data_IF_592827089182
#
_entry.id   IF_592827089182
#
_cell.length_a   1.000
_cell.length_b   1.000
_cell.length_c   1.000
_cell.angle_alpha   90.00
_cell.angle_beta   90.00
_cell.angle_gamma   90.00
#
_symmetry.space_group_name_H-M   'P 1'
#
loop_
_entity.id
_entity.type
_entity.pdbx_description
1 polymer ?
#
# COMPACT_ATOMS: atom_id res chain seq x y z
N UNK A 1 42.90 86.22 -11.32
CA UNK A 1 43.92 85.82 -10.83
C UNK A 1 44.10 84.25 -10.38
N UNK A 2 45.31 83.88 -11.11
CA UNK A 2 45.82 82.46 -11.17
C UNK A 2 46.01 82.12 -9.94
N UNK A 3 45.50 81.09 -9.29
CA UNK A 3 46.95 80.11 -7.98
C UNK A 3 46.61 78.81 -9.33
N UNK A 4 47.87 78.35 -9.62
CA UNK A 4 48.66 77.06 -10.07
C UNK A 4 48.61 76.15 -8.78
N UNK A 5 48.00 75.12 -8.60
CA UNK A 5 48.04 73.50 -7.71
C UNK A 5 49.04 72.75 -8.19
N UNK A 6 50.16 72.15 -7.91
CA UNK A 6 50.95 71.09 -8.18
C UNK A 6 50.29 70.02 -7.47
N UNK A 7 51.14 68.73 -8.63
CA UNK A 7 50.62 67.39 -8.48
C UNK A 7 50.90 66.68 -6.87
N UNK A 8 50.54 66.01 -5.92
CA UNK A 8 51.21 65.82 -4.99
C UNK A 8 50.82 63.49 -5.79
N UNK A 9 51.75 63.16 -5.03
CA UNK A 9 51.99 62.00 -5.48
C UNK A 9 51.08 61.16 -4.63
N UNK A 10 50.17 59.69 -5.46
CA UNK A 10 49.48 58.55 -4.79
C UNK A 10 50.62 57.60 -5.60
N UNK A 11 51.03 57.15 -3.86
CA UNK A 11 51.63 56.00 -4.15
C UNK A 11 50.36 55.12 -4.06
N UNK A 12 50.81 54.30 -4.93
CA UNK A 12 50.01 53.03 -4.94
C UNK A 12 50.13 51.58 -4.34
N UNK A 13 49.22 51.56 -3.45
CA UNK A 13 48.88 50.06 -2.77
C UNK A 13 48.56 49.21 -3.35
N UNK A 14 49.10 47.90 -3.71
CA UNK A 14 48.67 47.08 -4.37
C UNK A 14 48.43 46.07 -3.33
N UNK A 15 47.06 46.08 -2.87
CA UNK A 15 46.36 44.98 -2.28
C UNK A 15 46.02 43.75 -3.27
N UNK A 16 47.03 42.61 -2.87
CA UNK A 16 47.02 41.28 -3.62
C UNK A 16 45.63 41.18 -2.77
N UNK A 17 44.18 40.39 -3.25
CA UNK A 17 43.21 40.07 -3.44
C UNK A 17 43.03 38.80 -3.14
N UNK A 18 43.72 37.77 -2.56
CA UNK A 18 43.44 36.66 -2.07
C UNK A 18 42.21 35.61 -2.99
N UNK A 19 42.20 35.18 -3.76
CA UNK A 19 40.52 34.68 -4.61
C UNK A 19 41.02 33.27 -4.20
N UNK A 20 40.57 33.07 -3.25
CA UNK A 20 40.16 31.67 -2.86
C UNK A 20 39.07 30.64 -3.23
N UNK A 21 39.50 30.19 -4.43
CA UNK A 21 38.34 29.39 -5.23
C UNK A 21 38.20 28.35 -4.60
N UNK A 22 36.57 28.29 -3.60
CA UNK A 22 36.26 27.15 -2.70
C UNK A 22 36.02 26.15 -4.44
N UNK A 23 36.30 25.43 -4.77
CA UNK A 23 35.86 24.34 -5.57
C UNK A 23 35.25 23.45 -4.85
N UNK A 24 33.56 23.64 -5.05
CA UNK A 24 32.89 22.81 -4.45
C UNK A 24 32.52 21.90 -5.63
N UNK A 25 33.71 20.24 -5.24
CA UNK A 25 32.47 19.65 -5.73
C UNK A 25 31.45 19.31 -5.50
N UNK A 26 30.64 19.18 -6.45
CA UNK A 26 29.37 18.40 -6.75
C UNK A 26 29.20 17.67 -6.17
N UNK A 27 29.14 16.79 -5.24
CA UNK A 27 28.74 15.55 -4.30
C UNK A 27 27.62 14.80 -5.14
N UNK A 28 28.07 14.43 -6.67
CA UNK A 28 27.14 13.35 -6.94
C UNK A 28 26.68 12.37 -6.00
N UNK A 29 25.22 12.59 -5.02
CA UNK A 29 24.44 11.58 -4.70
C UNK A 29 24.11 10.79 -5.68
N UNK A 30 24.90 9.56 -6.17
CA UNK A 30 25.04 8.96 -6.49
C UNK A 30 23.50 8.13 -5.97
N UNK A 31 22.45 7.89 -7.26
CA UNK A 31 21.88 7.29 -6.50
C UNK A 31 21.57 6.06 -6.46
N UNK A 32 22.02 5.08 -5.68
CA UNK A 32 22.61 3.83 -5.73
C UNK A 32 21.63 3.33 -6.16
N UNK A 33 21.43 2.61 -7.56
CA UNK A 33 20.83 1.61 -8.51
C UNK A 33 21.15 0.43 -7.52
N UNK A 34 19.87 0.22 -6.78
CA UNK A 34 19.52 -1.17 -6.26
C UNK A 34 19.55 -2.22 -7.32
N UNK A 35 20.74 -2.61 -7.50
CA UNK A 35 21.19 -3.54 -8.39
C UNK A 35 19.79 -4.80 -7.63
N UNK A 36 19.32 -5.33 -8.80
CA UNK A 36 18.62 -6.65 -8.69
C UNK A 36 18.94 -7.36 -8.00
N UNK A 37 18.61 -7.51 -7.31
CA UNK A 37 19.43 -9.25 -6.18
C UNK A 37 18.94 -10.73 -7.11
N UNK A 38 19.85 -10.67 -7.91
CA UNK A 38 19.40 -12.21 -8.56
C UNK A 38 20.16 -13.77 -7.96
N UNK A 39 20.62 -13.28 -7.07
CA UNK A 39 20.56 -14.55 -5.98
C UNK A 39 19.80 -15.14 -5.92
N UNK A 40 19.96 -16.78 -5.74
CA UNK A 40 18.87 -18.04 -5.26
C UNK A 40 18.04 -17.43 -4.14
N UNK A 41 17.98 -16.73 -3.54
CA UNK A 41 17.57 -16.47 -2.27
C UNK A 41 16.14 -15.12 -3.01
N UNK A 42 16.21 -14.52 -4.02
CA UNK A 42 15.23 -13.53 -4.38
C UNK A 42 14.16 -14.43 -5.08
N UNK A 43 13.08 -14.76 -4.55
CA UNK A 43 11.72 -14.89 -4.54
C UNK A 43 11.01 -14.42 -6.06
N UNK A 44 11.27 -13.16 -6.13
CA UNK A 44 10.61 -12.31 -7.49
C UNK A 44 10.73 -10.91 -6.71
N UNK A 45 9.48 -10.64 -7.33
CA UNK A 45 9.36 -8.84 -7.22
C UNK A 45 7.72 -8.56 -6.96
N UNK A 46 7.62 -7.59 -6.30
CA UNK A 46 6.48 -6.66 -6.11
C UNK A 46 6.05 -5.52 -6.59
N UNK A 47 5.46 -4.95 -6.77
CA UNK A 47 4.98 -3.79 -7.09
C UNK A 47 4.08 -3.26 -6.19
N UNK A 48 4.55 -2.20 -5.55
CA UNK A 48 3.36 -1.58 -4.88
C UNK A 48 2.77 -0.01 -5.69
N UNK A 49 1.64 -0.09 -5.76
CA UNK A 49 0.97 0.79 -6.18
C UNK A 49 0.15 1.85 -5.51
N UNK A 50 0.07 3.12 -5.93
CA UNK A 50 -0.09 3.99 -4.54
C UNK A 50 -0.85 5.53 -5.46
N UNK A 51 -1.47 4.82 -6.93
CA UNK A 51 -2.70 5.75 -7.43
C UNK A 51 -3.43 5.96 -7.44
N UNK A 52 -4.24 7.29 -7.15
CA UNK A 52 -5.64 7.22 -6.63
C UNK A 52 -6.35 7.94 -7.53
N UNK A 53 -7.53 7.76 -7.66
CA UNK A 53 -8.55 8.55 -8.71
C UNK A 53 -9.18 9.71 -8.15
N UNK A 54 -9.40 9.19 -6.16
CA UNK A 54 -10.34 10.51 -5.80
C UNK A 54 -9.63 10.97 -4.64
N UNK A 55 -9.92 10.30 -3.70
CA UNK A 55 -9.51 10.81 -1.80
C UNK A 55 -8.06 9.89 -2.15
N UNK A 56 -6.92 10.45 -1.57
CA UNK A 56 -5.56 10.52 -1.50
C UNK A 56 -5.56 10.57 0.04
N UNK A 57 -5.34 9.48 0.97
CA UNK A 57 -4.79 9.14 2.63
C UNK A 57 -3.77 10.32 2.47
N UNK A 58 -3.16 10.50 3.93
CA UNK A 58 -2.15 11.16 3.97
C UNK A 58 -1.07 10.34 4.36
N UNK A 59 -1.66 9.25 4.75
CA UNK A 59 -0.37 7.73 5.28
C UNK A 59 -0.16 7.34 4.32
N UNK A 60 -0.27 7.34 2.99
CA UNK A 60 -0.28 6.81 2.03
C UNK A 60 1.86 6.53 1.62
N UNK A 61 1.87 7.76 1.68
CA UNK A 61 3.68 7.87 1.80
C UNK A 61 4.39 6.93 2.75
N UNK A 62 4.32 7.27 3.63
CA UNK A 62 4.41 6.58 5.28
C UNK A 62 4.21 4.92 5.11
N UNK A 63 3.24 4.38 4.53
CA UNK A 63 2.75 2.64 4.08
C UNK A 63 3.99 2.77 2.89
N UNK A 64 3.70 3.12 1.80
CA UNK A 64 4.69 3.04 0.83
C UNK A 64 6.24 2.43 1.50
N UNK A 65 6.57 3.49 2.23
CA UNK A 65 7.76 3.17 2.38
C UNK A 65 8.24 2.09 3.45
N UNK A 66 6.83 2.25 4.16
CA UNK A 66 7.46 0.60 5.02
C UNK A 66 6.77 -0.79 4.39
N UNK A 67 6.72 -0.30 2.99
CA UNK A 67 5.95 -1.85 2.04
C UNK A 67 7.73 -2.09 1.24
N UNK A 68 8.17 -0.69 1.01
CA UNK A 68 9.41 -1.12 0.23
C UNK A 68 10.63 -1.37 0.90
N UNK A 69 10.28 -1.27 2.28
CA UNK A 69 11.17 -2.15 3.27
C UNK A 69 11.44 -3.40 3.93
N UNK A 70 9.94 -4.12 3.11
CA UNK A 70 9.84 -5.48 3.41
C UNK A 70 10.59 -6.34 2.15
N UNK A 71 11.79 -6.17 1.68
CA UNK A 71 12.22 -6.86 0.57
C UNK A 71 12.80 -8.00 1.34
N UNK A 72 13.54 -8.26 2.78
CA UNK A 72 13.94 -9.02 3.56
C UNK A 72 13.01 -9.82 4.19
N UNK A 73 11.69 -9.45 4.41
CA UNK A 73 10.48 -10.20 5.19
C UNK A 73 10.15 -11.02 3.78
N UNK A 74 10.02 -10.54 2.75
CA UNK A 74 9.11 -11.21 1.50
C UNK A 74 10.20 -12.02 0.99
N UNK A 75 11.84 -11.91 1.24
CA UNK A 75 13.09 -12.48 0.40
C UNK A 75 12.57 -12.01 -1.56
N UNK A 76 11.53 -10.48 -1.60
CA UNK A 76 11.28 -10.22 -2.76
C UNK A 76 11.65 -8.50 -2.86
N UNK A 77 11.94 -8.48 -4.46
CA UNK A 77 12.09 -6.88 -4.46
C UNK A 77 10.94 -6.47 -4.37
N UNK A 78 10.85 -4.95 -3.42
CA UNK A 78 9.52 -4.12 -3.57
C UNK A 78 10.17 -3.02 -4.52
N UNK A 79 8.81 -2.79 -5.26
CA UNK A 79 8.88 -2.02 -6.05
C UNK A 79 7.99 -0.52 -5.58
N UNK A 80 7.99 0.41 -5.62
CA UNK A 80 6.73 1.55 -5.78
C UNK A 80 6.05 2.83 -6.67
N UNK A 81 5.21 2.63 -7.28
CA UNK A 81 5.12 3.52 -8.12
C UNK A 81 3.12 4.61 -7.87
N UNK A 82 3.37 5.10 -8.79
CA UNK A 82 2.22 5.83 -8.23
C UNK A 82 1.41 6.27 -10.03
N UNK A 83 2.52 5.98 -10.81
CA UNK A 83 2.42 6.47 -12.58
C UNK A 83 1.59 5.24 -12.98
N UNK A 84 0.15 5.57 -13.49
CA UNK A 84 -0.38 4.47 -13.96
C UNK A 84 -0.71 3.62 -15.38
N UNK A 85 1.17 4.54 -16.09
CA UNK A 85 1.61 4.20 -17.29
C UNK A 85 2.46 2.42 -16.92
N UNK A 86 3.00 2.60 -15.54
CA UNK A 86 3.36 1.16 -15.17
C UNK A 86 2.66 -0.19 -15.63
N UNK A 87 1.65 0.03 -15.06
CA UNK A 87 0.61 -1.07 -14.92
C UNK A 87 0.57 -1.89 -16.72
N UNK A 88 0.78 -0.39 -17.18
CA UNK A 88 1.09 -1.44 -19.19
C UNK A 88 2.48 -1.60 -19.52
N UNK A 89 3.47 -0.82 -18.78
CA UNK A 89 5.55 -0.87 -19.14
C UNK A 89 5.75 -2.09 -18.69
N UNK A 90 5.31 -2.32 -17.29
CA UNK A 90 6.33 -2.75 -16.98
C UNK A 90 5.45 -4.23 -14.91
N UNK A 91 4.40 -4.18 -15.11
CA UNK A 91 3.56 -5.15 -14.36
C UNK A 91 3.80 -6.61 -14.99
N UNK A 92 4.04 -7.09 -16.05
CA UNK A 92 4.48 -8.86 -15.99
C UNK A 92 5.94 -8.94 -15.75
N UNK A 93 6.63 -7.86 -14.66
CA UNK A 93 7.96 -8.23 -14.16
C UNK A 93 7.37 -8.75 -13.02
N UNK A 94 6.47 -8.42 -12.09
CA UNK A 94 6.22 -8.60 -10.97
C UNK A 94 5.47 -10.00 -10.89
N UNK A 95 5.34 -10.70 -9.31
CA UNK A 95 4.81 -11.76 -9.52
C UNK A 95 3.63 -11.09 -8.59
N UNK A 96 3.28 -9.73 -7.87
CA UNK A 96 2.32 -9.61 -6.71
C UNK A 96 1.91 -7.52 -7.26
N UNK A 97 0.61 -7.52 -7.76
CA UNK A 97 0.68 -5.82 -7.23
C UNK A 97 0.34 -5.68 -5.82
N UNK A 98 1.03 -5.07 -5.01
CA UNK A 98 -0.03 -4.03 -4.05
C UNK A 98 -0.64 -2.52 -4.22
N UNK A 99 -2.30 -3.36 -4.18
CA UNK A 99 -2.97 -1.79 -3.92
C UNK A 99 -3.02 -0.86 -3.14
N UNK A 100 -1.69 0.04 -2.54
CA UNK A 100 -1.59 0.84 -1.63
C UNK A 100 -2.64 1.49 -1.34
N UNK A 101 -3.91 1.79 -1.02
CA UNK A 101 -5.00 2.59 -0.81
C UNK A 101 -5.87 3.22 -2.00
N UNK A 102 -5.84 2.45 -3.45
CA UNK A 102 -6.09 2.80 -4.59
C UNK A 102 -7.34 3.38 -4.46
N UNK A 103 -8.17 4.34 -4.04
CA UNK A 103 -9.21 5.05 -4.24
C UNK A 103 -9.57 5.27 -5.78
N UNK A 104 -10.97 4.93 -6.10
CA UNK A 104 -11.76 5.29 -7.60
C UNK A 104 -10.56 4.70 -8.62
N UNK A 105 -10.17 3.57 -8.43
CA UNK A 105 -9.10 3.32 -9.80
C UNK A 105 -9.97 3.81 -11.21
N UNK A 106 -10.89 3.64 -11.32
CA UNK A 106 -11.71 3.70 -12.90
C UNK A 106 -11.98 5.23 -12.85
N UNK A 107 -11.57 6.05 -12.49
CA UNK A 107 -11.46 7.98 -12.86
C UNK A 107 -9.93 7.53 -13.07
N UNK A 108 -8.51 7.02 -12.64
CA UNK A 108 -7.37 7.04 -12.61
C UNK A 108 -7.04 6.37 -13.85
N UNK A 109 -7.39 5.26 -14.07
CA UNK A 109 -6.92 4.48 -15.16
C UNK A 109 -7.84 4.25 -16.80
N UNK A 110 -7.31 4.66 -17.35
CA UNK A 110 -8.11 4.38 -18.54
C UNK A 110 -8.16 2.50 -19.40
N UNK A 111 -8.94 2.22 -20.31
CA UNK A 111 -9.33 0.82 -20.65
C UNK A 111 -7.74 0.08 -21.07
N UNK A 112 -6.76 0.52 -21.30
CA UNK A 112 -5.91 0.24 -21.31
C UNK A 112 -4.75 -0.42 -20.38
N UNK A 113 -5.05 0.15 -19.35
CA UNK A 113 -4.33 -0.22 -18.03
C UNK A 113 -5.30 -1.21 -17.34
N UNK A 114 -6.50 -0.94 -17.53
CA UNK A 114 -7.63 -1.86 -15.93
C UNK A 114 -7.17 -3.17 -17.36
N UNK A 115 -7.58 -3.19 -18.45
CA UNK A 115 -7.63 -4.61 -18.81
C UNK A 115 -5.49 -4.73 -18.84
N UNK A 116 -4.85 -4.22 -18.96
CA UNK A 116 -3.60 -5.12 -18.98
C UNK A 116 -3.60 -5.60 -17.14
N UNK A 117 -3.92 -4.86 -16.23
CA UNK A 117 -3.99 -5.75 -14.78
C UNK A 117 -5.17 -6.69 -14.90
N UNK A 118 -6.25 -6.88 -15.40
CA UNK A 118 -7.12 -8.08 -15.80
C UNK A 118 -6.18 -9.61 -16.20
N UNK A 119 -5.60 -9.20 -17.92
CA UNK A 119 -4.65 -9.81 -18.90
C UNK A 119 -3.30 -10.50 -17.68
N UNK A 120 -3.09 -9.23 -16.87
CA UNK A 120 -2.06 -10.36 -15.90
C UNK A 120 -2.28 -11.02 -14.54
N UNK A 121 -3.52 -10.86 -14.02
CA UNK A 121 -3.88 -11.44 -13.25
C UNK A 121 -4.70 -12.27 -13.39
N UNK A 122 -5.25 -12.73 -14.58
CA UNK A 122 -5.57 -13.75 -15.52
C UNK A 122 -5.20 -14.60 -15.86
N UNK A 123 -3.27 -14.45 -16.02
CA UNK A 123 -2.27 -15.01 -16.19
C UNK A 123 -1.44 -15.36 -14.58
N UNK A 124 -1.98 -15.56 -13.69
CA UNK A 124 -1.72 -15.71 -12.26
C UNK A 124 -0.63 -15.13 -11.47
N UNK A 125 -1.06 -13.60 -11.97
CA UNK A 125 -0.83 -12.37 -10.75
C UNK A 125 -1.55 -11.76 -9.87
N UNK A 126 -0.52 -12.08 -8.75
CA UNK A 126 -1.24 -11.81 -7.02
C UNK A 126 -1.58 -10.53 -6.95
N UNK A 127 -3.00 -10.20 -6.54
CA UNK A 127 -3.13 -8.62 -6.17
C UNK A 127 -3.38 -8.57 -4.25
N UNK A 128 -2.88 -7.94 -3.81
CA UNK A 128 -3.10 -7.38 -2.23
C UNK A 128 -3.57 -5.92 -2.27
N UNK A 129 -4.87 -6.39 -2.16
CA UNK A 129 -5.06 -5.26 -1.83
C UNK A 129 -5.53 -4.43 -0.38
N UNK A 130 -5.44 -3.50 -0.14
CA UNK A 130 -5.08 -2.78 1.22
C UNK A 130 -6.27 -1.70 1.42
N UNK A 131 -6.80 -1.38 3.06
CA UNK A 131 -7.76 -0.85 3.25
C UNK A 131 -8.37 0.01 2.15
N UNK A 132 -8.43 1.28 1.63
CA UNK A 132 -9.14 2.00 1.37
C UNK A 132 -8.83 1.78 -0.42
N UNK A 133 -8.11 0.84 -0.98
CA UNK A 133 -8.48 -0.37 -2.28
C UNK A 133 -9.59 -0.65 -2.87
N UNK A 134 -10.54 -0.44 -2.17
CA UNK A 134 -11.95 -0.69 -2.89
C UNK A 134 -13.00 0.19 -2.49
N UNK A 135 -12.69 1.78 -2.57
CA UNK A 135 -13.43 2.91 -2.58
C UNK A 135 -13.46 3.33 -3.68
N UNK A 136 -14.85 3.22 -3.93
CA UNK A 136 -15.25 3.71 -5.34
C UNK A 136 -15.26 2.98 -6.89
N UNK A 137 -15.24 1.39 -6.47
CA UNK A 137 -14.78 0.62 -7.75
C UNK A 137 -15.57 0.11 -8.63
N UNK A 138 -17.02 0.50 -8.52
CA UNK A 138 -17.84 -0.04 -9.09
C UNK A 138 -18.51 0.21 -10.70
N UNK A 139 -17.43 1.00 -10.99
CA UNK A 139 -17.26 1.48 -12.43
C UNK A 139 -16.31 0.28 -13.35
N UNK A 140 -15.24 -0.01 -12.45
CA UNK A 140 -14.52 -1.27 -12.65
C UNK A 140 -14.82 -2.64 -12.73
N UNK A 141 -16.48 -2.72 -13.31
CA UNK A 141 -16.95 -4.21 -13.14
C UNK A 141 -16.05 -5.26 -12.79
N UNK A 142 -14.84 -5.66 -13.60
CA UNK A 142 -14.44 -6.79 -13.14
C UNK A 142 -13.78 -6.84 -11.83
N UNK A 143 -12.75 -5.42 -11.31
CA UNK A 143 -12.25 -5.56 -10.12
C UNK A 143 -13.11 -5.22 -9.01
N UNK A 144 -14.63 -4.97 -8.80
CA UNK A 144 -15.39 -4.71 -8.13
C UNK A 144 -16.05 -6.40 -7.84
N UNK A 145 -16.29 -7.28 -8.94
CA UNK A 145 -16.56 -8.79 -8.61
C UNK A 145 -15.14 -9.45 -7.89
N UNK A 146 -13.93 -9.20 -8.35
CA UNK A 146 -12.93 -9.53 -8.07
C UNK A 146 -12.74 -9.71 -6.36
N UNK A 147 -13.03 -8.00 -6.03
CA UNK A 147 -12.92 -7.57 -4.52
C UNK A 147 -14.56 -8.41 -4.04
N UNK A 148 -15.34 -8.16 -4.73
CA UNK A 148 -16.77 -9.08 -4.31
C UNK A 148 -17.57 -8.05 -3.10
N UNK A 149 -16.97 -6.45 -2.97
CA UNK A 149 -17.94 -5.60 -2.02
C UNK A 149 -17.41 -4.26 -2.59
N UNK A 150 -18.05 -3.53 -2.34
CA UNK A 150 -17.46 -1.76 -2.38
C UNK A 150 -17.20 -1.00 -0.93
N UNK A 151 -16.81 -0.33 -0.85
CA UNK A 151 -17.31 0.82 0.28
C UNK A 151 -18.01 1.64 0.56
N UNK A 152 -19.13 1.60 1.99
CA UNK A 152 -20.16 2.27 2.07
C UNK A 152 -19.63 3.28 3.24
N UNK A 153 -18.76 2.78 4.29
CA UNK A 153 -18.88 3.68 5.22
C UNK A 153 -17.41 3.32 6.42
N UNK A 154 -17.07 3.81 7.33
CA UNK A 154 -16.09 3.56 8.41
C UNK A 154 -16.44 3.53 9.67
N UNK A 155 -15.61 3.21 10.45
CA UNK A 155 -15.39 3.65 12.38
C UNK A 155 -14.42 5.06 12.63
N UNK A 156 -14.87 5.27 13.65
CA UNK A 156 -13.07 5.96 13.92
C UNK A 156 -11.73 5.55 13.90
N UNK A 157 -10.70 5.73 14.15
CA UNK A 157 -9.70 4.90 14.45
C UNK A 157 -9.53 4.80 16.09
N UNK A 158 -10.53 3.04 16.55
CA UNK A 158 -10.49 2.75 17.34
C UNK A 158 -10.06 1.52 17.50
N UNK A 159 -10.01 0.71 18.59
CA UNK A 159 -9.54 -0.83 19.13
C UNK A 159 -11.13 -1.60 19.04
N UNK A 160 -11.23 -2.25 19.06
CA UNK A 160 -12.36 -3.47 18.40
C UNK A 160 -11.68 -5.06 18.65
N UNK A 161 -12.44 -5.74 18.86
CA UNK A 161 -12.21 -7.40 18.82
C UNK A 161 -12.47 -7.79 17.57
N UNK A 162 -11.05 -8.24 16.67
CA UNK A 162 -11.00 -9.28 15.91
C UNK A 162 -11.35 -10.61 15.74
N UNK A 163 -12.39 -11.35 14.95
CA UNK A 163 -12.17 -12.82 15.19
C UNK A 163 -11.47 -13.47 14.10
N UNK A 164 -10.75 -14.26 14.11
CA UNK A 164 -10.27 -15.36 13.50
C UNK A 164 -11.58 -16.26 12.78
N UNK A 165 -11.65 -16.33 11.71
CA UNK A 165 -12.54 -17.23 10.99
C UNK A 165 -12.43 -19.06 11.57
N UNK A 166 -12.66 -20.10 11.93
CA UNK A 166 -12.10 -20.81 12.25
C UNK A 166 -11.60 -21.87 11.31
N UNK A 167 -12.33 -21.59 9.96
CA UNK A 167 -11.58 -22.31 8.86
C UNK A 167 -9.97 -21.61 8.59
N UNK A 168 -10.05 -20.41 8.53
CA UNK A 168 -8.44 -19.78 8.65
C UNK A 168 -7.78 -20.13 9.33
N UNK A 169 -8.15 -20.28 10.14
CA UNK A 169 -6.93 -20.50 12.06
C UNK A 169 -5.77 -21.12 11.69
N UNK A 170 -5.69 -21.94 10.68
CA UNK A 170 -3.90 -22.08 10.42
C UNK A 170 -3.61 -21.80 8.88
N UNK A 171 -4.41 -20.53 8.45
CA UNK A 171 -3.44 -19.56 7.23
C UNK A 171 -2.60 -18.78 7.74
N UNK A 172 -1.69 -18.51 7.11
CA UNK A 172 -0.32 -17.90 7.87
C UNK A 172 -0.56 -16.61 8.06
N UNK A 173 -1.61 -15.68 7.17
CA UNK A 173 -1.84 -14.65 7.41
C UNK A 173 -2.72 -13.98 8.98
N UNK A 174 -2.61 -15.25 9.33
CA UNK A 174 -3.98 -15.45 10.79
C UNK A 174 -3.21 -16.35 12.03
N UNK A 175 -2.45 -17.15 11.53
CA UNK A 175 -1.94 -18.16 12.32
C UNK A 175 -1.24 -17.76 13.59
N UNK A 176 -1.44 -18.48 14.85
CA UNK A 176 -0.61 -18.04 16.06
C UNK A 176 -1.41 -16.99 16.92
N UNK A 177 -2.35 -16.29 16.41
CA UNK A 177 -3.48 -15.21 17.31
C UNK A 177 -4.33 -15.59 18.31
N UNK A 178 -4.64 -16.95 18.34
CA UNK A 178 -5.69 -17.55 18.88
C UNK A 178 -6.61 -17.27 18.10
N UNK A 179 -8.32 -17.48 18.33
CA UNK A 179 -9.52 -17.29 18.27
C UNK A 179 -9.92 -15.94 18.12
N UNK A 180 -9.54 -15.49 19.02
CA UNK A 180 -9.84 -13.51 19.04
C UNK A 180 -9.12 -12.62 19.83
N UNK A 181 -8.50 -11.48 19.53
CA UNK A 181 -7.59 -10.62 20.07
C UNK A 181 -8.29 -9.17 19.90
N UNK A 182 -7.69 -7.84 20.37
CA UNK A 182 -8.46 -6.39 20.29
C UNK A 182 -7.10 -6.32 19.22
N UNK A 183 -7.18 -4.97 18.27
CA UNK A 183 -6.60 -4.41 17.74
C UNK A 183 -7.42 -2.92 17.75
N UNK A 184 -6.50 -2.00 16.89
CA UNK A 184 -6.71 -0.85 16.85
C UNK A 184 -6.93 -0.51 15.15
N UNK A 185 -7.76 -0.36 14.21
CA UNK A 185 -8.10 0.64 12.93
C UNK A 185 -8.92 0.94 12.56
N UNK A 186 -9.38 1.45 12.02
CA UNK A 186 -10.71 2.22 11.64
C UNK A 186 -11.45 0.72 10.35
N UNK A 187 -12.67 0.85 10.75
CA UNK A 187 -13.46 -0.49 10.44
C UNK A 187 -13.96 0.02 9.53
N UNK A 188 -13.84 -0.19 8.44
CA UNK A 188 -14.71 -0.10 6.89
C UNK A 188 -15.87 -1.06 7.01
N UNK A 189 -17.24 -0.83 6.62
CA UNK A 189 -17.98 -0.98 6.70
C UNK A 189 -18.23 -1.28 4.91
N UNK A 190 -18.94 -2.58 4.34
CA UNK A 190 -18.70 -2.60 3.06
C UNK A 190 -20.67 -2.35 2.35
N UNK A 191 -21.21 -2.42 1.06
CA UNK A 191 -21.64 -2.43 0.64
C UNK A 191 -22.90 -4.20 0.69
N UNK A 192 -22.02 -4.89 1.25
CA UNK A 192 -22.19 -6.42 1.15
C UNK A 192 -21.43 -7.15 1.87
N UNK A 193 -21.59 -7.84 2.36
CA UNK A 193 -20.38 -9.33 2.71
C UNK A 193 -20.09 -10.22 2.24
N UNK A 194 -18.92 -10.64 2.41
CA UNK A 194 -18.32 -11.81 1.17
C UNK A 194 -18.72 -13.11 1.37
N UNK A 195 -19.36 -13.21 2.55
CA UNK A 195 -19.55 -14.18 3.21
C UNK A 195 -20.52 -15.42 2.24
N UNK A 196 -20.01 -16.47 2.13
CA UNK A 196 -20.88 -18.08 1.62
C UNK A 196 -20.63 -17.15 -0.30
N UNK A 197 -19.89 -16.47 -0.84
CA UNK A 197 -19.70 -16.34 -2.01
C UNK A 197 -19.11 -17.04 -2.35
N UNK A 198 -19.35 -18.29 -3.86
CA UNK A 198 -18.28 -19.01 -4.14
C UNK A 198 -16.80 -18.76 -4.69
N UNK A 199 -15.63 -18.96 -4.08
CA UNK A 199 -14.20 -18.77 -4.20
C UNK A 199 -13.98 -18.19 -3.42
N UNK A 200 -14.79 -17.25 -2.46
CA UNK A 200 -14.20 -16.70 -1.28
C UNK A 200 -13.67 -17.45 -0.16
N UNK A 201 -12.96 -17.04 1.17
CA UNK A 201 -12.84 -17.16 1.80
C UNK A 201 -12.18 -16.30 3.20
N UNK A 202 -12.98 -16.08 3.97
CA UNK A 202 -12.93 -14.65 5.40
C UNK A 202 -12.15 -15.93 5.93
N UNK A 203 -10.96 -14.61 6.63
CA UNK A 203 -9.70 -14.85 7.36
C UNK A 203 -10.10 -14.27 8.90
N UNK A 204 -10.74 -12.75 8.24
CA UNK A 204 -10.78 -11.95 9.94
C UNK A 204 -12.10 -11.53 9.44
N UNK A 205 -13.09 -11.25 10.76
CA UNK A 205 -13.87 -10.23 11.06
C UNK A 205 -13.87 -9.53 12.54
N UNK A 206 -14.49 -8.39 12.25
CA UNK A 206 -14.41 -7.39 13.26
C UNK A 206 -16.37 -7.97 13.68
N UNK A 207 -15.79 -7.93 15.50
CA UNK A 207 -16.82 -7.42 16.34
C UNK A 207 -17.56 -6.20 16.62
N UNK A 208 -18.53 -6.03 16.07
CA UNK A 208 -19.37 -4.66 16.17
C UNK A 208 -19.77 -4.14 17.28
N UNK A 209 -20.13 -5.39 18.23
CA UNK A 209 -20.36 -5.57 19.57
C UNK A 209 -19.31 -4.69 20.61
N UNK A 210 -18.11 -4.62 19.93
CA UNK A 210 -17.39 -4.26 20.72
C UNK A 210 -16.89 -2.71 20.29
N UNK A 211 -17.31 -1.68 19.38
CA UNK A 211 -17.10 -0.25 18.97
C UNK A 211 -18.38 -0.17 18.40
N UNK A 212 -18.43 1.39 18.20
CA UNK A 212 -18.87 2.03 17.28
C UNK A 212 -18.81 1.81 15.80
N UNK A 213 -19.54 1.35 15.00
CA UNK A 213 -19.33 0.75 13.55
C UNK A 213 -19.29 1.85 12.84
N UNK A 214 -20.03 2.87 12.60
CA UNK A 214 -20.26 4.09 11.77
C UNK A 214 -19.97 5.48 12.41
N UNK A 215 -19.22 6.08 11.78
CA UNK A 215 -18.62 7.51 12.44
C UNK A 215 -20.19 8.46 12.52
N UNK A 216 -19.78 9.11 12.98
CA UNK A 216 -21.02 10.36 12.57
C UNK A 216 -21.11 11.13 11.26
N UNK A 217 -19.81 11.31 10.34
CA UNK A 217 -19.85 11.38 9.18
C UNK A 217 -20.73 10.85 8.25
N UNK A 218 -20.02 9.20 8.33
CA UNK A 218 -20.97 8.47 7.55
C UNK A 218 -22.40 8.08 7.88
N UNK A 219 -22.87 8.22 9.38
CA UNK A 219 -24.21 7.75 10.16
C UNK A 219 -25.06 9.33 9.02
N UNK A 220 -24.90 10.77 9.24
CA UNK A 220 -25.41 11.44 8.58
C UNK A 220 -25.70 11.35 6.92
N UNK A 221 -24.89 10.53 6.48
CA UNK A 221 -25.37 10.11 5.12
C UNK A 221 -25.60 8.78 4.57
N UNK A 222 -26.21 7.86 5.44
CA UNK A 222 -26.92 7.15 5.56
C UNK A 222 -25.88 5.89 5.32
N UNK A 223 -24.34 5.88 5.79
CA UNK A 223 -23.25 4.87 6.18
C UNK A 223 -24.28 4.06 7.02
N UNK A 224 -24.29 1.72 7.04
CA UNK A 224 -24.71 1.50 7.36
C UNK A 224 -23.57 0.65 8.47
N UNK A 225 -23.74 0.08 9.56
CA UNK A 225 -22.99 -1.19 10.13
C UNK A 225 -23.40 -2.92 9.05
N UNK A 226 -22.34 -3.28 9.67
CA UNK A 226 -22.39 -4.65 8.33
C UNK A 226 -22.96 -5.64 9.14
N UNK A 227 -23.10 -5.49 10.71
CA UNK A 227 -24.04 -6.46 11.88
C UNK A 227 -22.92 -7.31 12.22
N UNK A 228 -23.28 -8.78 12.47
CA UNK A 228 -23.13 -9.88 12.53
C UNK A 228 -21.68 -10.59 11.98
N UNK A 229 -21.97 -10.30 10.65
CA UNK A 229 -21.06 -10.77 9.45
C UNK A 229 -20.27 -9.50 8.87
N UNK A 230 -19.26 -9.33 9.71
CA UNK A 230 -18.69 -8.42 9.32
C UNK A 230 -16.59 -8.55 9.01
N UNK A 231 -16.89 -9.31 7.97
CA UNK A 231 -15.29 -9.40 7.16
C UNK A 231 -14.47 -8.46 7.10
N UNK A 232 -13.15 -8.59 7.39
CA UNK A 232 -12.33 -7.28 7.28
C UNK A 232 -10.74 -7.94 7.12
N UNK A 233 -10.87 -9.09 6.14
CA UNK A 233 -9.85 -9.44 5.42
C UNK A 233 -10.28 -10.96 4.55
N UNK A 234 -10.02 -11.06 3.88
CA UNK A 234 -10.77 -12.50 2.83
C UNK A 234 -9.68 -12.34 1.20
N UNK A 235 -9.47 -13.65 1.21
CA UNK A 235 -9.21 -13.97 -0.24
C UNK A 235 -10.61 -14.51 -0.93
N UNK A 236 -9.74 -14.48 -2.56
CA UNK A 236 -10.50 -15.03 -3.74
C UNK A 236 -9.70 -15.38 -4.79
N UNK A 237 -9.70 -16.81 -5.14
CA UNK A 237 -9.02 -17.31 -6.09
C UNK A 237 -9.91 -17.84 -7.34
N UNK A 238 -10.75 -16.78 -7.83
CA UNK A 238 -11.51 -16.81 -9.19
C UNK A 238 -10.94 -15.62 -9.69
N UNK A 239 -10.76 -16.10 -11.31
CA UNK A 239 -10.01 -15.11 -12.25
C UNK A 239 -8.27 -15.25 -12.74
N UNK A 240 -8.07 -16.87 -11.99
CA UNK A 240 -6.76 -16.97 -12.76
C UNK A 240 -5.64 -17.02 -11.77
N UNK A 241 -5.53 -15.86 -10.93
CA UNK A 241 -4.62 -15.15 -9.88
C UNK A 241 -5.13 -15.48 -8.58
N UNK A 242 -4.22 -15.02 -7.88
CA UNK A 242 -4.81 -14.85 -6.35
C UNK A 242 -4.95 -13.48 -5.94
N UNK A 243 -6.28 -13.53 -5.26
CA UNK A 243 -6.69 -12.06 -4.76
C UNK A 243 -6.51 -11.96 -2.87
N UNK A 244 -6.45 -10.80 -2.41
CA UNK A 244 -6.16 -11.22 -1.34
C UNK A 244 -6.55 -9.09 -0.30
N UNK A 245 -8.04 -8.98 0.06
CA UNK A 245 -7.70 -7.71 0.72
C UNK A 245 -7.65 -7.85 2.32
N UNK A 246 -7.04 -6.71 2.84
CA UNK A 246 -7.58 -6.48 4.04
C UNK A 246 -7.39 -5.43 4.59
N UNK A 247 -8.59 -5.00 5.48
CA UNK A 247 -8.75 -3.42 5.95
C UNK A 247 -7.59 -2.77 6.67
N UNK A 248 -6.82 -3.56 7.13
CA UNK A 248 -5.47 -3.03 7.50
C UNK A 248 -4.39 -2.39 6.40
N UNK A 249 -4.09 -1.08 6.95
CA UNK A 249 -3.14 -0.02 5.87
C UNK A 249 -3.43 1.09 6.15
N UNK A 250 -4.92 1.30 6.91
CA UNK A 250 -4.91 2.80 7.23
C UNK A 250 -3.73 3.71 7.87
N UNK A 251 -3.26 3.44 9.20
CA UNK A 251 -1.95 4.01 9.63
C UNK A 251 -1.33 2.90 9.52
N UNK A 252 0.71 3.44 9.24
CA UNK A 252 1.54 2.68 9.47
C UNK A 252 1.65 1.74 10.87
N UNK A 253 1.40 2.91 11.97
CA UNK A 253 1.50 2.10 13.33
C UNK A 253 0.56 0.80 13.77
N UNK A 254 -0.86 0.42 12.95
CA UNK A 254 -1.16 -0.55 12.93
C UNK A 254 -0.24 -2.39 12.11
N UNK A 255 0.45 -1.45 11.04
CA UNK A 255 1.39 -2.83 10.78
C UNK A 255 2.67 -3.01 11.28
N UNK A 256 3.11 -2.18 12.18
CA UNK A 256 4.23 -2.18 12.89
C UNK A 256 3.84 -3.22 13.71
N UNK A 257 3.14 -3.73 14.48
CA UNK A 257 2.47 -4.61 15.33
C UNK A 257 3.02 -6.15 14.63
N UNK A 258 3.40 -7.18 15.79
CA UNK A 258 3.45 -8.77 15.10
C UNK A 258 2.58 -9.09 14.53
N UNK A 259 1.32 -8.87 15.19
CA UNK A 259 0.40 -9.30 13.91
C UNK A 259 -0.17 -8.52 12.42
N UNK A 260 0.13 -7.59 12.79
CA UNK A 260 -0.17 -6.72 11.71
C UNK A 260 1.33 -6.67 10.26
N UNK A 261 2.24 -6.83 11.01
CA UNK A 261 3.28 -7.42 9.54
C UNK A 261 3.42 -9.04 9.05
N UNK A 262 3.17 -9.58 10.27
CA UNK A 262 2.99 -10.91 9.90
C UNK A 262 1.66 -10.97 8.94
N UNK A 263 0.83 -10.63 9.45
CA UNK A 263 -0.34 -10.39 8.14
C UNK A 263 -0.30 -10.21 6.58
N UNK A 264 0.21 -8.72 6.42
CA UNK A 264 0.78 -8.44 5.41
C UNK A 264 1.86 -8.92 4.86
N UNK A 265 2.77 -9.23 5.28
CA UNK A 265 4.01 -10.31 4.91
C UNK A 265 3.35 -11.20 4.11
N UNK A 266 2.53 -12.06 5.16
CA UNK A 266 2.25 -13.43 4.53
C UNK A 266 1.10 -13.46 3.87
N UNK A 267 0.47 -12.40 3.45
CA UNK A 267 -0.47 -12.15 2.15
C UNK A 267 0.17 -11.89 1.02
N UNK A 268 1.41 -11.04 0.88
CA UNK A 268 1.89 -11.14 0.07
C UNK A 268 2.72 -12.20 -0.48
N UNK A 269 3.25 -12.80 0.06
CA UNK A 269 4.00 -14.32 0.25
C UNK A 269 3.08 -15.32 -0.29
N UNK A 270 1.63 -15.55 -0.10
CA UNK A 270 -0.11 -16.39 -0.58
C UNK A 270 0.09 -15.51 -1.66
N UNK A 271 -0.28 -14.05 -2.33
CA UNK A 271 -0.89 -13.66 -3.35
C UNK A 271 0.44 -14.40 -4.62
N UNK A 272 1.61 -14.15 -4.34
CA UNK A 272 2.97 -14.62 -4.72
C UNK A 272 2.83 -15.96 -4.72
N UNK A 273 2.02 -17.24 -4.49
CA UNK A 273 2.01 -18.36 -4.73
C UNK A 273 2.84 -19.55 -3.67
N UNK A 274 3.84 -17.85 -2.36
CA UNK A 274 4.82 -18.55 -2.09
C UNK A 274 4.77 -19.82 -1.17
N UNK A 275 5.66 -20.45 -0.29
CA UNK A 275 5.52 -20.78 0.70
C UNK A 275 5.27 -19.59 2.31
N UNK A 276 4.52 -20.47 3.06
CA UNK A 276 4.74 -19.84 4.24
C UNK A 276 5.89 -19.09 4.80
N UNK A 277 6.32 -18.01 5.54
CA UNK A 277 7.94 -18.12 6.28
C UNK A 277 7.69 -19.21 7.46
N UNK A 278 8.74 -20.09 7.45
CA UNK A 278 8.57 -20.81 8.81
C UNK A 278 8.15 -20.08 9.78
N UNK A 279 7.03 -20.50 10.80
CA UNK A 279 6.76 -19.89 12.46
C UNK A 279 8.17 -20.63 12.75
N UNK A 280 8.98 -19.75 13.34
CA UNK A 280 10.26 -19.98 14.45
C UNK A 280 9.75 -20.58 15.65
#
# INVERSE_FOLDING_TARGET
MNQKLTPSLYRLLLTAALIIAVHTQPTEVAAAEKKFDRSPKNLGSVLVFSGTGWYRHPEVPALSGWLARRDKDLRMQVDVSENPADLVKILNRYKVLVLNNCTEMPALLDEKQRQAVEEWHAAGGGIVALHAALVRQTEWKWFNELAGCDFDSDSEFLEARVVVDPAAAKHPTVSGHGTSFKYTADWTNHDRSVSGIKGFQVLLRVDESSYEPVRELFQKRGGKAMGKDHPIAWLNTNGGGRFFYTELGHDVRSLETPFGKQHIVEAIRWAAGLKPTSSK
#
